data_IF_528307893089
#
_entry.id   IF_528307893089
#
_cell.length_a   1.000
_cell.length_b   1.000
_cell.length_c   1.000
_cell.angle_alpha   90.00
_cell.angle_beta   90.00
_cell.angle_gamma   90.00
#
_symmetry.space_group_name_H-M   'P 1'
#
loop_
_entity.id
_entity.type
_entity.pdbx_description
1 polymer ?
#
# COMPACT_ATOMS: atom_id res chain seq x y z
N UNK A 1 -4.23 -22.66 34.05
CA UNK A 1 -5.08 -24.60 33.24
C UNK A 1 -6.25 -23.45 33.01
N UNK A 2 -6.44 -23.56 31.56
CA UNK A 2 -7.74 -22.44 31.31
C UNK A 2 -8.50 -23.80 30.29
N UNK A 3 -9.64 -23.92 30.53
CA UNK A 3 -10.40 -24.63 30.03
C UNK A 3 -11.01 -24.96 28.47
N UNK A 4 -10.37 -26.30 28.04
CA UNK A 4 -10.38 -26.34 26.73
C UNK A 4 -11.59 -26.98 26.71
N UNK A 5 -12.89 -26.11 25.78
CA UNK A 5 -14.03 -26.66 25.39
C UNK A 5 -13.79 -27.42 24.28
N UNK A 6 -14.48 -28.82 25.02
CA UNK A 6 -15.05 -29.99 23.71
C UNK A 6 -15.45 -29.71 22.35
N UNK A 7 -14.79 -29.16 21.27
CA UNK A 7 -15.33 -29.53 19.73
C UNK A 7 -14.68 -28.35 18.71
N UNK A 8 -13.86 -27.15 19.50
CA UNK A 8 -13.04 -26.35 18.61
C UNK A 8 -12.16 -27.22 17.57
N UNK A 9 -12.26 -26.78 16.91
CA UNK A 9 -10.97 -27.37 15.51
C UNK A 9 -9.83 -26.63 15.86
N UNK A 10 -8.54 -27.38 15.71
CA UNK A 10 -7.24 -26.56 16.26
C UNK A 10 -7.12 -25.45 15.99
N UNK A 11 -6.55 -24.35 15.54
CA UNK A 11 -6.09 -23.09 14.70
C UNK A 11 -5.15 -23.54 14.33
N UNK A 12 -5.53 -23.28 13.16
CA UNK A 12 -4.30 -22.70 11.82
C UNK A 12 -3.65 -21.52 11.39
N UNK A 13 -2.57 -21.17 11.55
CA UNK A 13 -2.15 -19.73 11.20
C UNK A 13 -2.42 -19.33 10.04
N UNK A 14 -3.10 -20.16 8.69
CA UNK A 14 -3.36 -19.54 7.48
C UNK A 14 -5.15 -19.47 7.09
N UNK A 15 -5.26 -20.13 8.43
CA UNK A 15 -6.73 -20.07 8.74
C UNK A 15 -7.03 -21.62 8.07
N UNK A 16 -8.78 -22.01 8.29
CA UNK A 16 -9.36 -23.10 7.73
C UNK A 16 -10.73 -22.60 7.07
N UNK A 17 -10.94 -23.23 6.18
CA UNK A 17 -12.52 -23.64 5.34
C UNK A 17 -13.79 -22.92 6.57
N UNK A 18 -13.94 -22.22 6.31
CA UNK A 18 -15.97 -21.78 6.79
C UNK A 18 -15.97 -20.26 6.95
N UNK A 19 -16.45 -19.83 8.28
CA UNK A 19 -16.64 -18.67 7.75
C UNK A 19 -15.69 -17.36 9.10
N UNK A 20 -16.08 -16.11 8.18
CA UNK A 20 -14.74 -15.39 8.51
C UNK A 20 -15.65 -13.91 8.39
N UNK A 21 -15.54 -13.26 10.26
CA UNK A 21 -15.97 -11.87 10.20
C UNK A 21 -14.77 -10.91 10.15
N UNK A 22 -15.23 -10.01 8.81
CA UNK A 22 -14.31 -9.11 8.75
C UNK A 22 -14.74 -7.46 9.03
N UNK A 23 -13.68 -6.61 9.60
CA UNK A 23 -14.07 -5.46 10.24
C UNK A 23 -13.16 -4.43 8.99
N UNK A 24 -13.72 -3.76 8.36
CA UNK A 24 -12.83 -2.92 7.79
C UNK A 24 -12.79 -1.04 8.37
N UNK A 25 -11.77 -0.76 8.74
CA UNK A 25 -11.85 0.53 9.55
C UNK A 25 -11.62 1.56 8.70
N UNK A 26 -12.49 2.33 8.92
CA UNK A 26 -12.46 3.73 7.76
C UNK A 26 -11.75 4.82 8.60
N UNK A 27 -11.12 5.21 7.41
CA UNK A 27 -9.88 6.59 7.85
C UNK A 27 -10.62 7.71 6.75
N UNK A 28 -9.58 8.78 7.37
CA UNK A 28 -9.89 10.07 6.37
C UNK A 28 -8.08 10.01 5.84
N UNK A 29 -8.15 9.73 4.40
CA UNK A 29 -6.86 10.06 4.19
C UNK A 29 -6.01 11.17 4.64
N UNK A 30 -4.60 11.24 4.50
CA UNK A 30 -3.65 11.74 5.47
C UNK A 30 -3.68 12.45 6.87
N UNK A 31 -4.61 11.87 7.53
CA UNK A 31 -5.04 11.71 9.01
C UNK A 31 -4.75 10.68 9.85
N UNK A 32 -3.92 10.93 10.97
CA UNK A 32 -3.20 10.53 12.23
C UNK A 32 -2.27 8.90 10.94
N UNK A 33 -1.92 9.02 10.15
CA UNK A 33 -1.22 8.54 9.00
C UNK A 33 -0.05 7.11 9.62
N UNK A 34 0.35 7.75 10.73
CA UNK A 34 1.21 6.69 11.80
C UNK A 34 0.86 5.85 12.79
N UNK A 35 0.97 5.10 13.07
CA UNK A 35 1.00 4.44 14.29
C UNK A 35 2.01 3.90 15.18
N UNK A 36 2.14 4.43 16.34
CA UNK A 36 3.34 4.07 17.24
C UNK A 36 3.25 2.52 17.65
N UNK A 37 1.70 2.24 18.38
CA UNK A 37 1.64 0.93 18.61
C UNK A 37 0.47 0.45 17.93
N UNK A 38 0.48 -0.84 17.79
CA UNK A 38 -0.36 -1.91 16.92
C UNK A 38 -1.31 -2.27 18.23
N UNK A 39 -2.29 -1.43 18.06
CA UNK A 39 -3.39 -1.98 18.80
C UNK A 39 -4.80 -1.38 18.44
N UNK A 40 -5.20 -2.93 17.82
CA UNK A 40 -6.67 -3.20 17.07
C UNK A 40 -7.61 -2.53 17.37
N UNK A 41 -8.03 -2.93 18.89
CA UNK A 41 -9.14 -2.46 19.59
C UNK A 41 -9.51 -0.38 19.33
N UNK A 42 -8.59 -0.37 19.37
CA UNK A 42 -8.01 1.34 19.59
C UNK A 42 -8.54 1.61 17.90
N UNK A 43 -7.51 0.85 17.23
CA UNK A 43 -8.07 1.33 15.93
C UNK A 43 -9.13 1.35 15.01
N UNK A 44 -10.12 0.27 15.80
CA UNK A 44 -11.72 0.41 14.91
C UNK A 44 -11.92 1.16 15.93
N UNK A 45 -12.18 1.54 17.23
CA UNK A 45 -12.65 2.61 17.78
C UNK A 45 -12.48 3.60 17.15
N UNK A 46 -11.07 4.39 16.94
CA UNK A 46 -11.10 5.34 16.28
C UNK A 46 -11.03 5.57 14.71
N UNK A 47 -12.08 4.77 14.46
CA UNK A 47 -12.37 4.36 12.31
C UNK A 47 -13.29 6.37 12.41
N UNK A 48 -12.91 6.37 11.27
CA UNK A 48 -13.58 8.21 11.14
C UNK A 48 -13.54 7.87 9.63
N UNK A 49 -14.09 8.97 9.19
CA UNK A 49 -14.82 9.28 7.47
C UNK A 49 -14.86 10.52 7.47
N UNK A 50 -15.38 11.39 6.22
CA UNK A 50 -15.78 12.36 6.11
C UNK A 50 -16.99 12.88 5.79
N UNK A 51 -18.13 11.51 6.02
CA UNK A 51 -19.33 11.35 5.96
C UNK A 51 -19.94 11.05 6.73
N UNK A 52 -20.54 12.07 6.88
CA UNK A 52 -21.71 12.33 8.38
C UNK A 52 -22.55 11.70 7.75
N UNK A 53 -23.97 11.41 8.97
CA UNK A 53 -25.53 10.30 8.64
C UNK A 53 -26.03 11.38 9.66
N UNK A 54 -27.48 11.41 10.07
CA UNK A 54 -28.11 11.91 10.69
C UNK A 54 -27.90 11.37 11.89
N UNK A 55 -28.22 12.39 13.28
CA UNK A 55 -28.14 12.15 14.12
C UNK A 55 -28.79 10.93 15.13
N UNK A 56 -29.75 10.44 14.53
CA UNK A 56 -30.97 9.06 14.94
C UNK A 56 -30.31 8.44 14.38
N UNK A 57 -29.28 8.21 13.56
CA UNK A 57 -28.40 7.01 12.89
C UNK A 57 -27.15 6.73 13.32
N UNK A 58 -27.02 4.97 13.65
CA UNK A 58 -26.40 4.75 14.52
C UNK A 58 -25.64 3.62 14.03
N UNK A 59 -26.70 2.84 12.95
CA UNK A 59 -25.98 2.03 11.56
C UNK A 59 -26.28 2.07 10.23
N UNK A 60 -25.87 1.97 9.47
CA UNK A 60 -26.53 1.80 8.01
C UNK A 60 -26.75 0.49 7.64
N UNK A 61 -27.38 -0.52 7.20
CA UNK A 61 -27.18 -1.61 6.68
C UNK A 61 -27.42 -1.41 4.66
N UNK A 62 -26.16 -2.19 4.23
CA UNK A 62 -26.28 -2.18 2.90
C UNK A 62 -25.64 -3.48 2.10
N UNK A 63 -25.40 -3.32 0.73
CA UNK A 63 -25.83 -5.03 0.03
C UNK A 63 -25.09 -4.28 -0.69
N UNK A 64 -23.49 -5.47 -0.54
CA UNK A 64 -22.40 -5.62 -1.64
C UNK A 64 -22.58 -6.35 -2.40
N UNK A 65 -22.02 -7.11 -3.33
CA UNK A 65 -22.57 -7.96 -4.54
C UNK A 65 -21.29 -8.28 -4.51
N UNK A 66 -20.56 -9.78 -5.40
CA UNK A 66 -19.83 -10.71 -5.33
C UNK A 66 -19.72 -10.32 -7.16
N UNK A 67 -18.51 -10.87 -7.79
CA UNK A 67 -18.31 -10.84 -9.24
C UNK A 67 -19.80 -12.19 -9.68
N UNK A 68 -20.18 -13.01 -9.10
CA UNK A 68 -21.46 -14.07 -9.37
C UNK A 68 -22.58 -12.85 -9.11
N UNK A 69 -22.91 -11.92 -8.51
CA UNK A 69 -23.84 -11.02 -8.16
C UNK A 69 -24.73 -11.67 -6.93
N UNK A 70 -23.76 -12.49 -5.91
CA UNK A 70 -24.31 -12.71 -4.75
C UNK A 70 -24.38 -11.75 -3.97
N UNK A 71 -25.59 -11.55 -3.02
CA UNK A 71 -25.87 -10.45 -2.26
C UNK A 71 -25.50 -10.37 -0.79
N UNK A 72 -24.62 -9.84 -0.09
CA UNK A 72 -23.80 -9.70 1.24
C UNK A 72 -24.18 -8.57 2.12
N UNK A 73 -24.66 -8.55 3.14
CA UNK A 73 -25.25 -8.18 3.76
C UNK A 73 -23.97 -7.18 4.52
N UNK A 74 -23.71 -5.84 4.37
CA UNK A 74 -22.33 -5.05 5.27
C UNK A 74 -23.36 -4.29 6.10
N UNK A 75 -22.63 -3.87 7.11
CA UNK A 75 -23.13 -3.00 8.83
C UNK A 75 -21.98 -2.21 8.66
N UNK A 76 -22.57 -1.28 8.17
CA UNK A 76 -21.52 0.39 8.45
C UNK A 76 -22.01 1.23 10.10
N UNK A 77 -21.13 0.89 10.79
CA UNK A 77 -21.26 1.59 11.85
C UNK A 77 -20.73 3.02 11.82
N UNK A 78 -20.92 3.81 13.01
CA UNK A 78 -21.05 5.36 13.07
C UNK A 78 -20.69 5.55 14.35
N UNK A 79 -19.85 6.65 14.84
CA UNK A 79 -19.12 6.87 15.14
C UNK A 79 -19.60 8.15 15.97
N UNK A 80 -19.05 8.67 17.32
CA UNK A 80 -19.76 9.90 18.30
C UNK A 80 -20.06 10.90 17.59
N UNK A 81 -19.47 11.38 16.61
CA UNK A 81 -19.65 12.36 16.17
C UNK A 81 -20.49 12.58 14.42
N UNK A 82 -21.39 11.23 14.51
CA UNK A 82 -21.93 10.43 13.44
C UNK A 82 -21.47 10.18 11.98
N UNK A 83 -20.26 10.05 12.44
CA UNK A 83 -19.39 10.20 11.07
C UNK A 83 -18.98 8.82 10.98
N UNK A 84 -19.55 7.88 9.43
CA UNK A 84 -18.57 6.59 9.04
C UNK A 84 -17.69 5.80 9.80
N UNK A 85 -17.52 4.70 10.36
CA UNK A 85 -16.25 4.60 11.46
C UNK A 85 -15.66 2.91 10.76
N UNK A 86 -16.50 1.85 10.52
CA UNK A 86 -15.63 0.53 10.08
C UNK A 86 -17.15 0.26 9.31
N UNK A 87 -16.63 -0.78 8.11
CA UNK A 87 -17.22 -1.71 7.27
C UNK A 87 -17.22 -3.06 7.81
N UNK A 88 -18.64 -3.74 8.61
CA UNK A 88 -18.96 -5.29 8.88
C UNK A 88 -19.18 -6.06 8.03
N UNK A 89 -18.48 -7.24 8.09
CA UNK A 89 -19.80 -8.28 7.44
C UNK A 89 -18.99 -9.82 7.30
N UNK A 90 -19.69 -10.94 7.37
CA UNK A 90 -19.08 -12.56 7.26
C UNK A 90 -18.86 -13.01 5.85
N UNK A 91 -18.02 -13.78 5.26
CA UNK A 91 -18.28 -14.44 4.31
C UNK A 91 -17.71 -15.53 4.42
N UNK A 92 -17.74 -16.56 3.74
CA UNK A 92 -17.13 -18.10 3.53
C UNK A 92 -15.87 -17.63 2.72
N UNK A 93 -14.89 -18.47 3.03
CA UNK A 93 -13.49 -18.37 2.47
C UNK A 93 -12.53 -19.52 3.18
N UNK A 94 -11.21 -19.94 2.10
CA UNK A 94 -10.79 -20.96 2.50
C UNK A 94 -9.69 -20.64 4.00
N UNK A 95 -9.31 -19.42 3.74
CA UNK A 95 -8.19 -19.31 4.70
C UNK A 95 -8.13 -17.64 5.47
N UNK A 96 -7.32 -16.71 5.76
CA UNK A 96 -7.39 -15.38 6.37
C UNK A 96 -7.29 -14.38 4.96
N UNK A 97 -6.78 -14.93 4.02
CA UNK A 97 -6.15 -14.05 2.36
C UNK A 97 -7.39 -14.59 1.52
N UNK A 98 -8.17 -16.03 1.98
CA UNK A 98 -9.44 -15.58 0.81
C UNK A 98 -10.10 -14.76 1.27
N UNK A 99 -10.61 -14.64 2.82
CA UNK A 99 -11.20 -13.72 3.23
C UNK A 99 -11.47 -12.03 3.09
N UNK A 100 -9.79 -11.90 2.90
CA UNK A 100 -9.62 -10.63 3.07
C UNK A 100 -9.69 -10.10 1.76
N UNK A 101 -9.48 -11.18 0.59
CA UNK A 101 -10.00 -10.59 -0.57
C UNK A 101 -10.99 -10.54 -0.81
N UNK A 102 -11.82 -11.46 -0.45
CA UNK A 102 -13.66 -11.64 -0.70
C UNK A 102 -14.16 -10.25 0.06
N UNK A 103 -13.83 -9.42 1.44
CA UNK A 103 -14.01 -8.50 1.72
C UNK A 103 -13.55 -7.67 1.24
N UNK A 104 -12.98 -7.23 0.85
CA UNK A 104 -11.85 -6.14 0.10
C UNK A 104 -12.64 -6.26 -1.28
N UNK A 105 -13.24 -6.74 -2.16
CA UNK A 105 -13.86 -6.45 -3.19
C UNK A 105 -15.17 -6.68 -3.10
N UNK A 106 -15.19 -6.85 -2.11
CA UNK A 106 -17.45 -6.33 -1.63
C UNK A 106 -17.54 -5.13 -1.59
N UNK A 107 -16.33 -4.21 -0.24
CA UNK A 107 -16.49 -2.90 0.72
C UNK A 107 -15.94 -2.12 -0.74
N UNK A 108 -15.03 -2.16 -1.46
CA UNK A 108 -14.10 -1.14 -1.67
C UNK A 108 -14.95 -0.34 -3.29
N UNK A 109 -15.51 -1.40 -4.05
CA UNK A 109 -16.87 -0.41 -5.07
C UNK A 109 -17.49 0.63 -3.86
N UNK A 110 -18.39 0.32 -3.00
CA UNK A 110 -19.09 1.19 -1.91
C UNK A 110 -18.07 2.39 -1.78
N UNK A 111 -16.74 2.29 -1.32
CA UNK A 111 -15.86 3.52 -1.29
C UNK A 111 -15.66 4.70 -2.51
N UNK A 112 -15.71 3.83 -3.48
CA UNK A 112 -15.44 4.07 -4.21
C UNK A 112 -16.36 5.36 -5.25
N UNK A 113 -17.86 4.20 -4.65
CA UNK A 113 -18.82 5.49 -5.43
C UNK A 113 -19.18 6.25 -4.25
N UNK A 114 -18.73 6.09 -2.70
CA UNK A 114 -19.27 6.99 -1.92
C UNK A 114 -18.73 8.60 -2.04
N UNK A 115 -17.30 8.53 -2.65
CA UNK A 115 -16.04 9.10 -3.02
C UNK A 115 -16.46 10.12 -4.04
N UNK A 116 -17.31 8.94 -4.72
CA UNK A 116 -17.69 10.07 -6.32
C UNK A 116 -18.77 11.18 -5.81
N UNK A 117 -20.35 9.94 -4.53
CA UNK A 117 -21.60 10.67 -4.68
C UNK A 117 -21.34 12.04 -3.92
N UNK A 118 -20.29 11.94 -2.89
CA UNK A 118 -20.21 12.89 -1.82
C UNK A 118 -18.79 13.82 -1.99
N UNK A 119 -17.73 13.64 -3.10
CA UNK A 119 -16.76 14.81 -3.29
C UNK A 119 -15.82 14.63 -2.13
N UNK A 120 -15.72 13.23 -1.38
CA UNK A 120 -14.99 13.61 -0.22
C UNK A 120 -14.28 12.14 -0.22
N UNK A 121 -12.57 12.56 0.29
CA UNK A 121 -11.92 11.35 0.33
C UNK A 121 -12.28 10.31 1.32
N UNK A 122 -12.09 9.00 0.93
CA UNK A 122 -12.37 7.86 2.28
C UNK A 122 -11.66 6.54 1.47
N UNK A 123 -10.76 5.95 2.96
CA UNK A 123 -9.89 4.97 2.78
C UNK A 123 -9.97 3.97 3.85
N UNK A 124 -9.25 2.37 3.74
CA UNK A 124 -8.91 1.95 5.12
C UNK A 124 -7.74 2.01 6.11
N UNK A 125 -7.92 2.29 7.31
CA UNK A 125 -6.57 2.11 7.97
C UNK A 125 -5.93 1.00 8.10
N UNK A 126 -7.01 -0.40 8.08
CA UNK A 126 -6.65 -1.85 8.04
C UNK A 126 -7.84 -2.24 8.52
N UNK A 127 -7.79 -3.50 8.21
CA UNK A 127 -8.90 -4.43 8.86
C UNK A 127 -8.53 -5.47 9.23
N UNK A 128 -9.73 -6.01 10.49
CA UNK A 128 -9.36 -7.20 11.29
C UNK A 128 -10.37 -8.02 10.80
N UNK A 129 -9.97 -9.61 10.68
CA UNK A 129 -10.34 -10.82 10.24
C UNK A 129 -10.51 -11.93 11.55
N UNK A 130 -11.90 -12.28 11.52
CA UNK A 130 -11.92 -13.24 12.70
C UNK A 130 -12.52 -14.37 12.19
N UNK A 131 -11.85 -15.85 12.66
CA UNK A 131 -12.31 -17.26 12.27
C UNK A 131 -13.29 -17.58 13.09
N UNK A 132 -14.89 -17.27 12.70
CA UNK A 132 -16.08 -17.73 13.25
C UNK A 132 -15.76 -19.04 14.17
N UNK A 133 -15.26 -20.09 13.64
CA UNK A 133 -15.17 -21.34 13.94
C UNK A 133 -14.03 -21.41 15.39
N UNK A 134 -13.15 -21.00 15.34
CA UNK A 134 -11.87 -21.27 16.24
C UNK A 134 -11.74 -19.88 17.09
N UNK A 135 -12.08 -18.36 16.55
CA UNK A 135 -12.04 -17.32 17.27
C UNK A 135 -10.53 -16.77 17.22
N UNK A 136 -10.00 -17.34 16.14
CA UNK A 136 -8.33 -16.81 15.58
C UNK A 136 -8.52 -15.49 14.84
N UNK A 137 -7.78 -14.32 14.90
CA UNK A 137 -7.65 -13.28 14.55
C UNK A 137 -6.42 -13.09 13.58
N UNK A 138 -6.63 -12.62 12.84
CA UNK A 138 -5.80 -11.77 11.62
C UNK A 138 -5.95 -10.40 11.64
N UNK A 139 -4.93 -9.42 11.21
CA UNK A 139 -5.23 -7.95 11.67
C UNK A 139 -4.08 -7.76 10.86
N UNK A 140 -4.43 -6.73 9.70
CA UNK A 140 -3.88 -5.88 8.84
C UNK A 140 -3.96 -4.58 8.92
N UNK A 141 -2.47 -3.71 9.24
CA UNK A 141 -2.86 -2.27 8.60
C UNK A 141 -2.34 -1.54 7.30
N UNK A 142 -2.77 -0.72 6.82
CA UNK A 142 -2.28 -0.26 5.73
C UNK A 142 -1.83 1.25 6.05
N UNK A 143 -1.52 1.71 7.25
CA UNK A 143 -1.21 2.61 7.75
C UNK A 143 0.22 2.41 7.69
N UNK A 144 1.63 3.23 8.00
CA UNK A 144 2.25 2.85 8.53
C UNK A 144 2.99 3.14 9.71
N UNK A 145 3.76 1.88 9.68
CA UNK A 145 4.13 1.78 10.77
C UNK A 145 5.36 2.24 11.15
N UNK A 146 5.38 3.57 11.80
CA UNK A 146 6.54 4.32 11.45
C UNK A 146 7.28 4.59 13.25
N UNK A 147 8.40 4.59 12.84
CA UNK A 147 9.49 4.81 14.46
C UNK A 147 9.82 6.37 14.02
N UNK A 148 9.51 7.42 15.12
CA UNK A 148 9.92 8.65 15.21
C UNK A 148 11.66 8.38 14.92
N UNK A 149 11.99 9.41 13.94
CA UNK A 149 13.56 9.11 13.27
C UNK A 149 13.98 10.48 13.89
N UNK A 150 14.84 10.14 13.90
CA UNK A 150 15.94 11.61 14.51
C UNK A 150 16.33 12.23 13.39
N UNK A 151 15.85 13.47 13.55
CA UNK A 151 16.33 14.64 12.18
C UNK A 151 17.82 15.42 12.22
N UNK A 152 18.80 15.35 11.35
CA UNK A 152 20.10 15.36 11.30
C UNK A 152 20.35 16.20 10.42
N UNK A 153 19.03 16.75 9.39
CA UNK A 153 19.21 17.33 8.19
C UNK A 153 20.29 19.11 8.66
N UNK A 154 21.54 19.53 8.14
CA UNK A 154 21.33 20.78 8.70
C UNK A 154 21.73 21.42 7.39
N UNK A 155 21.66 20.95 6.01
CA UNK A 155 21.92 21.63 4.80
C UNK A 155 20.63 22.32 4.19
N UNK A 156 19.95 22.60 4.68
CA UNK A 156 18.51 23.36 4.31
C UNK A 156 17.78 22.89 3.00
N UNK A 157 17.80 24.36 1.91
CA UNK A 157 16.86 24.04 0.84
C UNK A 157 17.37 22.83 -0.15
N UNK A 158 17.07 22.23 -0.98
CA UNK A 158 17.38 21.41 -2.26
C UNK A 158 17.77 22.04 -3.13
N UNK A 159 19.04 22.02 -4.05
CA UNK A 159 19.25 23.09 -5.33
C UNK A 159 18.22 22.55 -6.31
N UNK A 160 17.86 23.08 -7.45
CA UNK A 160 17.01 23.41 -8.21
C UNK A 160 17.28 22.19 -9.07
N UNK A 161 17.97 21.68 -9.38
CA UNK A 161 18.30 20.57 -10.38
C UNK A 161 17.84 19.42 -9.50
N UNK A 162 17.15 19.18 -8.70
CA UNK A 162 17.02 18.23 -7.56
C UNK A 162 15.66 17.85 -7.23
N UNK A 163 15.28 19.41 -7.25
CA UNK A 163 13.73 19.51 -6.55
C UNK A 163 12.81 18.69 -7.47
N UNK A 164 12.82 18.06 -8.83
CA UNK A 164 12.14 17.54 -9.27
C UNK A 164 11.86 15.69 -8.75
N UNK A 165 13.12 15.51 -8.42
CA UNK A 165 13.03 13.97 -7.96
C UNK A 165 12.93 13.64 -6.54
N UNK A 166 13.00 15.03 -6.07
CA UNK A 166 13.19 14.77 -4.37
C UNK A 166 11.88 15.11 -4.10
N UNK A 167 10.87 15.99 -4.78
CA UNK A 167 9.27 16.59 -4.40
C UNK A 167 8.40 14.70 -5.03
N UNK A 168 9.03 14.56 -5.67
CA UNK A 168 8.48 13.05 -6.82
C UNK A 168 8.72 12.24 -5.67
N UNK A 169 9.80 12.22 -5.26
CA UNK A 169 10.33 11.01 -3.81
C UNK A 169 9.42 11.57 -2.92
N UNK A 170 9.26 12.56 -2.38
CA UNK A 170 8.25 13.28 -1.26
C UNK A 170 6.44 12.59 -1.35
N UNK A 171 6.41 13.15 -2.60
CA UNK A 171 5.09 12.81 -3.18
C UNK A 171 4.30 10.73 -3.09
N UNK A 172 5.98 10.11 -3.55
CA UNK A 172 5.69 8.53 -2.90
C UNK A 172 5.43 8.22 -1.75
N UNK A 173 6.38 8.83 -0.88
CA UNK A 173 6.46 8.06 0.65
C UNK A 173 5.44 9.40 1.73
N UNK A 174 4.31 10.21 0.99
CA UNK A 174 3.52 10.38 1.88
C UNK A 174 1.98 10.19 1.31
N UNK A 175 2.11 9.26 0.28
CA UNK A 175 1.31 8.98 0.14
C UNK A 175 0.46 7.44 0.77
N UNK A 176 -1.28 6.93 1.40
CA UNK A 176 -1.19 6.07 1.81
C UNK A 176 -1.38 4.90 0.83
N UNK A 177 -1.90 5.41 -0.57
CA UNK A 177 -2.47 4.38 -1.25
C UNK A 177 -1.55 4.24 -2.54
N UNK A 178 -1.53 2.95 -2.47
CA UNK A 178 -0.23 2.15 -3.05
C UNK A 178 -0.27 2.27 -4.39
N UNK A 179 -1.03 2.60 -5.34
CA UNK A 179 -1.55 2.53 -6.95
C UNK A 179 -0.50 3.73 -6.96
N UNK A 180 -0.88 4.77 -6.15
CA UNK A 180 -0.16 6.11 -6.22
C UNK A 180 1.06 6.28 -5.65
N UNK A 181 1.25 5.14 -5.11
CA UNK A 181 2.86 5.74 -4.23
C UNK A 181 3.46 4.87 -5.44
N UNK A 182 3.12 4.11 -6.07
CA UNK A 182 3.79 3.35 -7.42
C UNK A 182 4.31 4.22 -8.70
N UNK A 183 3.46 4.94 -9.04
CA UNK A 183 3.49 5.76 -9.88
C UNK A 183 4.44 7.35 -9.56
N UNK A 184 4.22 7.51 -8.39
CA UNK A 184 5.31 8.45 -7.62
C UNK A 184 6.33 8.59 -7.62
N UNK A 185 6.83 6.83 -7.22
CA UNK A 185 7.85 6.54 -6.97
C UNK A 185 8.59 6.39 -9.03
N UNK A 186 7.80 5.61 -9.24
CA UNK A 186 7.71 5.62 -10.96
C UNK A 186 8.57 6.27 -11.81
N UNK A 187 7.63 7.74 -11.63
CA UNK A 187 7.98 9.27 -12.12
C UNK A 187 9.11 9.25 -11.66
N UNK A 188 9.70 9.44 -10.55
CA UNK A 188 10.91 9.32 -10.34
C UNK A 188 11.96 8.43 -10.97
N UNK A 189 12.15 7.51 -10.64
CA UNK A 189 13.32 6.45 -11.02
C UNK A 189 12.98 6.65 -12.70
N UNK A 190 12.05 7.15 -13.40
CA UNK A 190 12.64 7.67 -15.06
C UNK A 190 12.69 8.70 -15.38
N UNK A 191 12.51 10.08 -14.49
CA UNK A 191 13.16 11.25 -14.59
C UNK A 191 14.83 11.03 -14.15
N UNK A 192 15.15 10.33 -13.03
CA UNK A 192 16.74 9.89 -12.51
C UNK A 192 17.57 8.74 -13.62
N UNK A 193 16.56 8.15 -14.57
CA UNK A 193 17.24 7.67 -15.54
C UNK A 193 17.45 8.19 -16.75
N UNK A 194 16.61 9.06 -17.07
CA UNK A 194 16.79 10.19 -18.26
C UNK A 194 17.86 11.41 -17.85
N UNK A 195 17.96 11.86 -16.57
CA UNK A 195 18.91 12.19 -16.21
C UNK A 195 20.42 12.02 -16.18
N UNK A 196 20.01 10.32 -16.12
CA UNK A 196 21.15 9.71 -16.18
C UNK A 196 22.16 9.51 -18.01
N UNK A 197 20.82 9.81 -18.26
CA UNK A 197 21.55 9.10 -19.74
C UNK A 197 21.64 10.29 -20.53
N UNK A 198 21.20 11.05 -20.50
CA UNK A 198 22.04 12.75 -20.75
C UNK A 198 23.45 12.93 -20.73
N UNK A 199 23.58 12.62 -19.63
CA UNK A 199 24.83 13.01 -18.52
C UNK A 199 25.72 12.30 -19.47
N UNK A 200 25.69 10.47 -19.40
CA UNK A 200 26.14 9.26 -19.59
C UNK A 200 26.69 9.76 -21.50
N UNK A 201 25.53 10.18 -22.19
CA UNK A 201 25.91 10.64 -23.73
C UNK A 201 26.88 11.86 -23.36
N UNK A 202 27.14 12.82 -22.70
CA UNK A 202 27.76 14.17 -22.66
C UNK A 202 29.27 13.70 -22.46
N UNK A 203 29.45 12.60 -21.48
CA UNK A 203 30.51 12.19 -21.12
C UNK A 203 31.34 11.29 -22.16
N UNK A 204 30.36 10.28 -23.19
CA UNK A 204 31.17 9.84 -24.41
C UNK A 204 31.66 10.68 -24.88
N UNK A 205 30.19 11.78 -25.37
CA UNK A 205 30.85 12.84 -26.68
C UNK A 205 32.28 13.45 -26.15
N UNK A 206 32.30 13.67 -25.18
CA UNK A 206 34.00 14.16 -24.37
C UNK A 206 34.77 13.67 -24.27
N UNK A 207 34.58 12.30 -24.77
CA UNK A 207 35.76 11.17 -24.94
C UNK A 207 35.88 10.44 -23.35
N UNK A 208 34.86 10.39 -22.70
CA UNK A 208 35.01 10.22 -21.13
C UNK A 208 34.20 8.76 -21.28
N UNK A 209 34.80 8.03 -20.53
CA UNK A 209 34.06 6.74 -19.39
C UNK A 209 33.06 6.68 -18.35
N UNK A 210 31.69 6.30 -19.44
CA UNK A 210 30.74 6.71 -18.46
C UNK A 210 31.00 5.75 -17.42
N UNK A 211 30.01 6.15 -15.46
CA UNK A 211 29.84 5.43 -14.72
C UNK A 211 29.29 3.95 -14.84
N UNK A 212 29.43 2.98 -14.03
CA UNK A 212 29.38 1.33 -14.03
C UNK A 212 27.64 1.66 -13.64
N UNK A 213 26.67 0.81 -14.46
CA UNK A 213 25.34 0.91 -14.49
C UNK A 213 25.14 0.12 -12.72
N UNK A 214 23.69 1.35 -12.23
CA UNK A 214 22.98 0.40 -11.02
C UNK A 214 22.96 -0.94 -11.39
N UNK A 215 22.61 -1.92 -10.28
CA UNK A 215 21.95 -3.06 -10.26
C UNK A 215 21.64 -3.50 -9.01
N UNK A 216 20.50 -4.06 -8.47
CA UNK A 216 20.28 -4.54 -7.57
C UNK A 216 21.27 -5.68 -7.09
N UNK A 217 21.83 -5.75 -6.14
CA UNK A 217 23.06 -6.74 -5.64
C UNK A 217 22.57 -7.80 -5.57
N UNK A 218 23.24 -8.78 -6.03
CA UNK A 218 23.38 -10.48 -5.89
C UNK A 218 22.71 -11.20 -4.54
N UNK A 219 23.15 -10.59 -3.82
CA UNK A 219 22.87 -11.08 -2.21
C UNK A 219 22.17 -10.07 -1.89
N UNK A 220 20.94 -10.17 -1.16
CA UNK A 220 19.64 -9.40 -1.59
C UNK A 220 19.22 -9.48 0.38
N UNK A 221 19.97 -10.58 0.97
CA UNK A 221 19.97 -10.90 2.29
C UNK A 221 20.51 -9.97 3.27
N UNK A 222 21.28 -9.05 3.06
CA UNK A 222 21.81 -8.01 4.24
C UNK A 222 20.91 -6.50 3.65
N UNK A 223 20.63 -6.67 2.50
CA UNK A 223 19.70 -5.12 2.09
C UNK A 223 18.81 -4.74 3.45
N UNK A 224 18.49 -3.49 3.64
CA UNK A 224 17.27 -3.02 4.63
C UNK A 224 17.77 -3.03 6.45
N UNK A 225 17.21 -2.76 7.14
CA UNK A 225 17.20 -2.59 8.57
C UNK A 225 16.31 -4.22 8.35
N UNK A 226 16.57 -4.20 9.71
CA UNK A 226 15.60 -6.04 10.28
C UNK A 226 14.43 -5.66 10.60
N UNK A 227 13.67 -4.18 10.43
CA UNK A 227 12.22 -4.25 10.09
C UNK A 227 11.91 -3.63 9.17
N UNK A 228 12.60 -3.50 8.13
CA UNK A 228 12.15 -3.55 6.29
C UNK A 228 11.25 -4.62 6.10
N UNK A 229 10.16 -4.58 6.68
CA UNK A 229 9.23 -6.22 5.96
C UNK A 229 9.35 -5.60 4.66
N UNK A 230 9.21 -6.82 3.95
CA UNK A 230 9.06 -7.29 2.62
C UNK A 230 10.19 -6.70 1.70
N UNK A 231 10.56 -5.69 1.91
CA UNK A 231 11.73 -5.37 0.93
C UNK A 231 12.83 -6.49 0.32
N UNK A 232 13.14 -7.21 0.96
CA UNK A 232 14.15 -8.60 0.65
C UNK A 232 13.29 -9.51 0.00
N UNK A 233 12.15 -9.40 0.24
CA UNK A 233 10.98 -10.52 -0.96
C UNK A 233 10.82 -9.62 -1.95
N UNK A 234 10.73 -8.85 -1.80
CA UNK A 234 10.55 -7.61 -3.10
C UNK A 234 11.57 -7.40 -4.10
N UNK A 235 12.99 -7.80 -3.66
CA UNK A 235 14.46 -7.01 -4.45
C UNK A 235 14.56 -9.17 -4.63
N UNK A 236 13.93 -10.10 -4.09
CA UNK A 236 14.49 -11.46 -4.26
C UNK A 236 14.53 -11.77 -6.18
N UNK A 237 13.32 -11.43 -7.02
CA UNK A 237 13.22 -12.03 -7.56
C UNK A 237 14.21 -10.54 -9.14
N UNK A 238 14.45 -9.91 -8.70
CA UNK A 238 15.69 -8.85 -9.19
C UNK A 238 16.94 -9.19 -9.14
N UNK A 239 17.15 -10.05 -8.18
CA UNK A 239 18.73 -9.98 -7.45
C UNK A 239 19.76 -10.33 -8.83
N UNK A 240 20.90 -9.34 -8.60
CA UNK A 240 21.77 -9.11 -9.70
C UNK A 240 21.39 -8.37 -11.41
N UNK A 241 20.04 -8.23 -11.33
CA UNK A 241 19.67 -7.42 -12.61
C UNK A 241 19.94 -5.98 -12.90
N UNK A 242 20.17 -5.47 -13.99
CA UNK A 242 20.09 -4.01 -13.90
C UNK A 242 19.33 -2.90 -13.50
N UNK A 243 19.59 -1.84 -13.05
CA UNK A 243 17.86 -1.28 -12.72
C UNK A 243 17.14 -1.01 -13.89
N UNK A 244 17.93 -1.22 -14.93
CA UNK A 244 16.97 -0.83 -16.45
C UNK A 244 16.00 -2.02 -16.68
N UNK A 245 16.55 -2.98 -16.36
CA UNK A 245 16.02 -4.66 -16.62
C UNK A 245 14.68 -4.42 -15.80
N UNK A 246 15.14 -4.16 -14.30
CA UNK A 246 14.08 -4.07 -13.71
C UNK A 246 12.75 -2.71 -13.61
N UNK A 247 13.06 -2.04 -14.16
CA UNK A 247 12.41 -0.90 -14.26
C UNK A 247 11.30 -1.00 -15.74
N UNK A 248 11.72 -1.41 -16.75
CA UNK A 248 11.21 -2.26 -18.05
C UNK A 248 10.27 -3.09 -17.52
N UNK A 249 10.63 -4.31 -16.82
CA UNK A 249 10.09 -5.28 -16.38
C UNK A 249 8.51 -5.12 -15.71
N UNK A 250 8.97 -3.76 -14.34
CA UNK A 250 7.75 -3.42 -13.60
C UNK A 250 6.62 -2.91 -14.89
N UNK A 251 7.12 -1.70 -15.87
CA UNK A 251 6.67 -0.79 -16.24
C UNK A 251 5.73 -1.42 -17.30
N UNK A 252 6.01 -2.27 -17.50
CA UNK A 252 4.89 -3.58 -18.21
C UNK A 252 4.07 -3.82 -17.92
N UNK A 253 4.30 -4.04 -16.68
CA UNK A 253 3.15 -5.49 -15.76
C UNK A 253 2.45 -3.96 -14.91
N UNK A 254 2.86 -2.86 -14.17
CA UNK A 254 2.37 -1.65 -13.35
C UNK A 254 2.50 -0.52 -13.67
N UNK A 255 2.90 0.29 -14.02
CA UNK A 255 3.09 1.62 -14.74
C UNK A 255 2.15 1.79 -15.32
N UNK A 256 2.06 1.01 -16.53
CA UNK A 256 1.30 1.28 -17.66
C UNK A 256 -0.14 0.79 -17.09
N UNK A 257 -0.58 -0.15 -16.71
CA UNK A 257 -1.74 -0.65 -16.36
C UNK A 257 -2.35 0.24 -15.35
N UNK A 258 -1.69 0.85 -14.12
CA UNK A 258 -2.20 2.25 -13.55
C UNK A 258 -2.52 3.10 -13.74
N UNK A 259 -1.27 3.99 -14.79
CA UNK A 259 -1.34 4.98 -15.17
C UNK A 259 -2.34 5.35 -16.41
N UNK A 260 -3.02 4.02 -17.26
CA UNK A 260 -3.82 4.21 -18.32
C UNK A 260 -5.20 3.57 -18.09
N UNK A 261 -6.70 3.99 -18.33
CA UNK A 261 -7.76 3.74 -17.79
C UNK A 261 -7.91 3.20 -19.54
N UNK A 262 -7.81 1.93 -19.70
CA UNK A 262 -8.08 1.41 -21.25
C UNK A 262 -9.12 -0.11 -20.52
N UNK A 263 -9.98 0.02 -21.14
CA UNK A 263 -11.10 -0.66 -21.17
C UNK A 263 -10.82 -1.95 -21.33
N UNK A 264 -10.27 -1.91 -22.29
CA UNK A 264 -9.67 -3.61 -23.10
C UNK A 264 -8.46 -3.86 -22.77
N UNK A 265 -7.84 -3.05 -22.26
CA UNK A 265 -6.40 -3.70 -21.20
C UNK A 265 -6.61 -4.14 -19.50
N UNK A 266 -5.68 -4.90 -19.42
CA UNK A 266 -5.10 -5.16 -18.03
C UNK A 266 -5.27 -4.17 -17.14
N UNK A 267 -6.13 -3.50 -16.87
CA UNK A 267 -6.34 -2.39 -16.05
C UNK A 267 -5.80 -2.85 -14.26
N UNK A 268 -5.49 -1.62 -13.48
CA UNK A 268 -4.89 -2.42 -11.84
C UNK A 268 -5.88 -0.89 -11.48
N UNK A 269 -6.94 -1.76 -10.92
CA UNK A 269 -7.95 -0.43 -9.49
C UNK A 269 -7.44 -0.99 -8.44
N UNK A 270 -8.16 -0.36 -7.75
CA UNK A 270 -8.04 -0.13 -6.36
C UNK A 270 -9.30 -0.50 -5.73
N UNK A 271 -10.27 -1.23 -6.40
CA UNK A 271 -11.56 -1.95 -6.22
C UNK A 271 -11.40 -3.10 -6.36
N UNK A 272 -10.21 -3.93 -6.55
CA UNK A 272 -9.30 -5.34 -7.02
C UNK A 272 -8.40 -5.40 -5.94
N UNK A 273 -8.49 -6.59 -4.87
CA UNK A 273 -7.41 -6.88 -4.16
C UNK A 273 -6.42 -7.54 -4.42
N UNK A 274 -6.46 -8.61 -5.32
CA UNK A 274 -5.22 -9.07 -6.23
C UNK A 274 -4.68 -7.56 -6.72
N UNK A 275 -5.40 -6.60 -7.68
CA UNK A 275 -4.36 -5.70 -7.75
C UNK A 275 -3.45 -4.76 -7.21
N UNK A 276 -4.02 -4.31 -6.17
CA UNK A 276 -3.67 -4.01 -4.68
C UNK A 276 -2.26 -4.64 -4.73
N UNK A 277 -2.63 -5.59 -4.27
CA UNK A 277 -1.45 -6.68 -3.44
C UNK A 277 -0.64 -6.83 -4.70
N UNK A 278 -0.63 -6.47 -5.68
CA UNK A 278 0.68 -6.60 -6.96
C UNK A 278 0.99 -5.73 -7.00
N UNK A 279 0.84 -4.83 -6.65
CA UNK A 279 1.19 -3.50 -6.64
C UNK A 279 1.99 -3.38 -4.86
N UNK A 280 1.62 -3.59 -4.10
CA UNK A 280 2.04 -3.92 -2.68
C UNK A 280 3.66 -4.45 -2.75
N UNK A 281 3.44 -5.82 -3.06
CA UNK A 281 4.62 -6.61 -3.20
C UNK A 281 5.65 -6.02 -3.70
N UNK A 282 5.63 -5.02 -4.83
CA UNK A 282 6.63 -4.62 -5.69
C UNK A 282 7.10 -2.98 -5.47
N UNK A 283 6.32 -2.18 -4.38
CA UNK A 283 6.60 -0.96 -3.68
C UNK A 283 7.43 -1.04 -2.86
N UNK A 284 8.32 -1.84 -1.95
CA UNK A 284 9.26 -1.92 -1.09
C UNK A 284 10.29 -1.67 -2.29
N UNK A 285 10.66 -2.68 -3.05
CA UNK A 285 11.61 -2.73 -4.26
C UNK A 285 11.75 -1.17 -5.35
N UNK A 286 10.89 -0.86 -5.41
CA UNK A 286 10.59 0.61 -6.30
C UNK A 286 10.81 1.69 -5.19
N UNK A 287 10.66 1.91 -3.89
CA UNK A 287 11.07 3.03 -3.08
C UNK A 287 12.59 2.36 -2.40
N UNK A 288 13.37 1.65 -2.50
CA UNK A 288 14.74 1.23 -2.56
C UNK A 288 15.56 1.68 -3.73
N UNK A 289 14.95 0.65 -4.98
CA UNK A 289 15.33 1.58 -6.26
C UNK A 289 15.60 2.95 -6.08
N UNK A 290 14.75 3.68 -6.66
CA UNK A 290 14.51 5.19 -6.13
C UNK A 290 15.03 6.06 -5.17
N UNK A 291 15.52 5.54 -3.83
CA UNK A 291 16.56 5.92 -2.74
C UNK A 291 17.54 5.87 -3.76
N UNK A 292 17.71 4.84 -4.11
CA UNK A 292 19.90 4.56 -4.73
C UNK A 292 19.70 5.25 -6.01
N UNK A 293 18.83 5.75 -6.81
CA UNK A 293 18.89 6.44 -8.03
C UNK A 293 19.14 8.14 -7.79
N UNK A 294 18.06 8.26 -6.52
CA UNK A 294 18.28 9.84 -5.90
C UNK A 294 19.61 10.02 -5.33
N UNK A 295 20.09 9.35 -4.41
CA UNK A 295 21.48 9.07 -3.57
C UNK A 295 22.42 9.38 -4.62
N UNK A 296 22.89 8.73 -5.62
CA UNK A 296 23.50 8.69 -7.06
C UNK A 296 23.48 9.99 -7.57
N UNK A 297 22.17 10.77 -8.00
CA UNK A 297 21.85 12.28 -8.55
C UNK A 297 22.61 12.82 -7.27
N UNK A 298 22.43 13.06 -6.23
CA UNK A 298 22.65 14.20 -4.85
C UNK A 298 24.26 13.97 -4.68
N UNK A 299 24.78 12.88 -4.85
CA UNK A 299 26.48 12.79 -4.68
C UNK A 299 27.08 13.32 -6.10
N UNK A 300 26.49 13.86 -7.28
CA UNK A 300 27.15 14.66 -8.04
C UNK A 300 27.13 15.91 -8.30
N UNK A 301 26.32 16.64 -7.45
CA UNK A 301 25.88 18.00 -6.98
C UNK A 301 25.65 18.02 -5.42
N UNK A 302 26.69 18.33 -4.58
CA UNK A 302 26.15 18.74 -3.38
C UNK A 302 25.41 19.40 -2.68
N UNK A 303 24.68 19.03 -1.32
CA UNK A 303 23.54 19.89 -1.44
C UNK A 303 24.48 21.26 -0.88
N UNK A 304 24.31 22.27 -1.28
CA UNK A 304 24.66 23.90 -0.51
C UNK A 304 24.16 24.26 0.25
#
# INVERSE_FOLDING_TARGET
MVPILPGGREPDPAGSPGKYRLTFVLAIPGRAVVLDEVNFAKLIAAGDSLLEVASDVHTLRMDGHDDAGNKHALTVNVNGQHRLRDIELEVDADSFMHAASRGHDLIAPALSRWAYLHDAPITTSGFQIIELATGTQLFWVNRMLGAVKAFADTGGASHQDHRILLSAYRDGISSTEPLWQALSLFRLIEGAFKMQGERRAALIAAGRQPPQVECVPADVTTIGQENDYGLRDSLKPYAGQKFTQVRDTIRGKLRNAIAHLDIDSDILIQDRWEDVQKVEQVLPCLRWMARQLLDAELQQTPLQ
#
